data_IF_013586937380
#
_entry.id   IF_013586937380
#
_cell.length_a   1.000
_cell.length_b   1.000
_cell.length_c   1.000
_cell.angle_alpha   90.00
_cell.angle_beta   90.00
_cell.angle_gamma   90.00
#
_symmetry.space_group_name_H-M   'P 1'
#
loop_
_entity.id
_entity.type
_entity.pdbx_description
1 polymer ?
#
# COMPACT_ATOMS: atom_id res chain seq x y z
N UNK A 1 17.33 69.18 20.53
CA UNK A 1 16.53 68.36 21.04
C UNK A 1 15.25 69.40 20.54
N UNK A 2 13.71 68.17 20.91
CA UNK A 2 13.66 66.90 20.78
C UNK A 2 13.41 66.34 19.22
N UNK A 3 13.76 64.72 19.51
CA UNK A 3 13.54 63.73 20.03
C UNK A 3 11.79 63.62 19.93
N UNK A 4 11.43 62.44 19.30
CA UNK A 4 9.88 61.71 19.61
C UNK A 4 10.01 60.40 18.54
N UNK A 5 9.95 58.84 19.00
CA UNK A 5 10.17 57.44 18.56
C UNK A 5 9.22 57.36 17.64
N UNK A 6 9.29 56.63 16.47
CA UNK A 6 8.27 55.76 15.84
C UNK A 6 9.15 54.19 16.12
N UNK A 7 8.46 53.31 16.28
CA UNK A 7 9.70 51.85 16.42
C UNK A 7 9.70 51.12 15.25
N UNK A 8 10.72 50.45 15.33
CA UNK A 8 11.40 49.39 13.75
C UNK A 8 9.98 48.54 13.81
N UNK A 9 9.71 48.87 12.61
CA UNK A 9 8.60 47.41 12.25
C UNK A 9 9.38 46.20 11.50
N UNK A 10 9.53 45.48 11.79
CA UNK A 10 9.69 43.85 11.59
C UNK A 10 10.83 43.53 10.85
N UNK A 11 11.04 42.53 10.22
CA UNK A 11 12.18 42.36 9.59
C UNK A 11 11.20 41.34 8.54
N UNK A 12 11.75 41.32 7.37
CA UNK A 12 11.24 40.67 6.10
C UNK A 12 11.60 39.18 6.63
N UNK A 13 10.37 38.42 6.33
CA UNK A 13 10.18 37.00 6.73
C UNK A 13 11.41 36.35 5.62
N UNK A 14 12.32 35.10 6.39
CA UNK A 14 13.72 34.86 5.98
C UNK A 14 13.73 33.73 5.03
N UNK A 15 12.30 32.84 4.92
CA UNK A 15 12.35 31.83 4.08
C UNK A 15 12.13 31.63 2.76
N UNK A 16 13.43 32.58 1.92
CA UNK A 16 13.95 32.12 0.74
C UNK A 16 14.26 30.85 0.84
N UNK A 17 13.94 30.01 -0.23
CA UNK A 17 14.25 28.66 -0.21
C UNK A 17 16.31 28.32 -0.94
N UNK A 18 17.20 28.01 -0.08
CA UNK A 18 18.76 27.68 -0.34
C UNK A 18 18.71 26.41 -1.23
N UNK A 19 19.67 26.47 -2.22
CA UNK A 19 19.64 24.99 -3.30
C UNK A 19 20.33 24.26 -1.82
N UNK A 20 19.31 23.32 -1.40
CA UNK A 20 20.56 21.95 -1.03
C UNK A 20 21.05 21.21 -1.45
N UNK A 21 22.43 21.46 -1.47
CA UNK A 21 23.34 20.94 -2.55
C UNK A 21 24.05 19.64 -1.84
N UNK A 22 22.82 18.91 -1.06
CA UNK A 22 23.38 17.46 -0.50
C UNK A 22 22.40 16.51 -0.54
N UNK A 23 22.94 15.23 -0.58
CA UNK A 23 21.96 14.31 -0.81
C UNK A 23 20.83 13.92 0.00
N UNK A 24 19.44 14.13 0.16
CA UNK A 24 18.73 13.51 0.99
C UNK A 24 18.48 12.27 1.19
N UNK A 25 18.12 12.04 2.97
CA UNK A 25 18.10 10.75 3.77
C UNK A 25 17.03 9.83 2.71
N UNK A 26 17.12 8.43 2.62
CA UNK A 26 16.21 7.70 2.04
C UNK A 26 15.04 7.71 3.37
N UNK A 27 14.01 7.57 3.00
CA UNK A 27 12.89 7.57 3.87
C UNK A 27 12.01 6.39 3.44
N UNK A 28 11.97 5.27 4.43
CA UNK A 28 11.10 4.32 4.22
C UNK A 28 9.86 4.15 5.36
N UNK A 29 8.76 3.10 4.84
CA UNK A 29 7.89 3.08 5.81
C UNK A 29 7.56 1.98 6.40
N UNK A 30 7.44 2.00 8.08
CA UNK A 30 7.19 1.02 9.12
C UNK A 30 6.29 1.46 9.72
N UNK A 31 5.24 0.10 9.46
CA UNK A 31 4.03 0.07 9.29
C UNK A 31 3.46 -1.36 10.52
N UNK A 32 2.77 -0.85 11.71
CA UNK A 32 2.76 -1.93 12.78
C UNK A 32 1.50 -1.24 13.47
N UNK A 33 0.42 -1.96 14.40
CA UNK A 33 -1.14 -1.61 14.90
C UNK A 33 -0.70 -0.73 16.16
N UNK A 34 -1.58 0.02 16.17
CA UNK A 34 -1.52 0.80 18.08
C UNK A 34 -1.19 -0.09 18.51
N UNK A 35 -0.15 0.12 19.52
CA UNK A 35 1.25 -0.83 20.27
C UNK A 35 2.42 -0.91 20.25
N UNK A 36 2.85 -1.73 20.80
CA UNK A 36 4.15 -1.45 20.49
C UNK A 36 5.38 -2.46 19.51
N UNK A 37 4.43 -3.08 18.54
CA UNK A 37 4.90 -3.82 17.15
C UNK A 37 5.89 -3.18 15.98
N UNK A 38 4.88 -1.58 16.46
CA UNK A 38 5.73 -0.53 15.63
C UNK A 38 7.10 -0.34 16.20
N UNK A 39 7.33 0.10 17.10
CA UNK A 39 8.33 0.68 18.16
C UNK A 39 9.68 -0.67 17.99
N UNK A 40 9.24 -1.65 18.17
CA UNK A 40 9.63 -2.70 18.28
C UNK A 40 10.53 -2.62 17.16
N UNK A 41 9.61 -3.18 15.91
CA UNK A 41 10.12 -3.13 15.02
C UNK A 41 11.71 -1.87 14.46
N UNK A 42 10.80 -0.77 14.39
CA UNK A 42 11.70 0.37 14.93
C UNK A 42 13.48 0.10 15.54
N UNK A 43 13.00 -0.31 16.86
CA UNK A 43 13.91 -0.69 17.72
C UNK A 43 14.79 -1.92 16.80
N UNK A 44 14.55 -2.79 16.48
CA UNK A 44 15.36 -3.80 15.72
C UNK A 44 16.18 -3.30 14.29
N UNK A 45 15.50 -2.21 13.97
CA UNK A 45 16.03 -1.99 13.05
C UNK A 45 17.03 -0.85 12.88
N UNK A 46 16.90 -0.11 13.95
CA UNK A 46 18.02 0.30 14.50
C UNK A 46 19.25 -0.61 15.26
N UNK A 47 18.72 -1.21 15.79
CA UNK A 47 20.04 -1.96 16.53
C UNK A 47 20.32 -2.58 15.04
N UNK A 48 20.29 -3.15 14.41
CA UNK A 48 21.02 -4.28 12.85
C UNK A 48 21.64 -3.40 12.16
N UNK A 49 20.93 -1.71 12.20
CA UNK A 49 21.43 -0.84 10.85
C UNK A 49 22.16 0.37 11.50
N UNK A 50 22.59 0.88 12.87
CA UNK A 50 22.99 1.88 13.13
C UNK A 50 24.54 1.99 13.16
N UNK A 51 25.05 0.42 13.17
CA UNK A 51 26.44 0.50 12.86
C UNK A 51 26.99 0.43 11.71
N UNK A 52 25.86 0.70 10.70
CA UNK A 52 26.32 0.76 9.28
C UNK A 52 25.84 2.17 8.69
N UNK A 53 24.77 2.57 8.92
CA UNK A 53 24.11 3.58 8.59
C UNK A 53 23.90 4.77 9.22
N UNK A 54 24.01 6.09 9.16
CA UNK A 54 23.79 7.20 10.09
C UNK A 54 22.30 7.41 9.94
N UNK A 55 21.67 6.63 10.87
CA UNK A 55 20.04 6.83 11.02
C UNK A 55 19.55 7.72 11.88
N UNK A 56 18.04 8.27 11.75
CA UNK A 56 17.46 9.39 12.63
C UNK A 56 15.99 8.32 12.44
N UNK A 57 15.56 8.73 13.45
CA UNK A 57 13.70 8.14 14.09
C UNK A 57 12.77 9.07 13.96
N UNK A 58 11.71 9.51 13.36
CA UNK A 58 10.80 10.09 13.50
C UNK A 58 9.70 9.48 13.91
N UNK A 59 8.99 9.69 15.21
CA UNK A 59 7.54 8.94 15.72
C UNK A 59 6.66 10.19 15.74
N UNK A 60 5.46 9.12 15.42
CA UNK A 60 4.03 10.00 15.04
C UNK A 60 3.15 9.36 16.89
N UNK A 61 3.16 10.53 17.67
CA UNK A 61 2.58 10.25 18.99
C UNK A 61 1.68 10.76 19.03
N UNK A 62 0.62 11.00 19.83
CA UNK A 62 -0.58 11.29 19.69
C UNK A 62 -0.79 12.37 20.70
N UNK A 63 -0.83 12.39 22.07
CA UNK A 63 -0.83 13.50 23.08
C UNK A 63 0.77 13.44 23.90
N UNK A 64 1.95 12.45 23.51
CA UNK A 64 3.00 12.06 24.46
C UNK A 64 3.83 11.29 23.32
N UNK A 65 5.23 11.17 24.41
CA UNK A 65 6.11 10.76 23.17
C UNK A 65 6.82 9.47 22.96
N UNK A 66 5.53 8.28 23.86
CA UNK A 66 5.95 7.12 24.21
C UNK A 66 6.18 6.27 23.24
N UNK A 67 5.98 6.35 21.86
CA UNK A 67 7.38 5.35 21.22
C UNK A 67 8.33 5.82 21.11
N UNK A 68 8.67 7.47 21.35
CA UNK A 68 9.98 7.86 21.16
C UNK A 68 11.17 7.37 22.44
N UNK A 69 10.07 7.50 23.65
CA UNK A 69 10.67 6.81 25.22
C UNK A 69 11.06 5.28 24.87
N UNK A 70 10.11 4.77 24.07
CA UNK A 70 10.53 3.09 23.96
C UNK A 70 11.92 2.92 23.22
N UNK A 71 11.78 3.61 22.12
CA UNK A 71 13.35 3.73 21.58
C UNK A 71 14.32 4.44 22.21
N UNK A 72 14.17 4.77 23.42
CA UNK A 72 15.51 5.94 23.71
C UNK A 72 15.83 4.90 24.87
N UNK A 73 14.76 4.05 25.76
CA UNK A 73 15.02 3.24 26.91
C UNK A 73 15.10 2.39 26.55
N UNK A 74 15.40 2.11 24.92
CA UNK A 74 15.35 0.76 24.56
C UNK A 74 17.15 0.94 24.05
N UNK A 75 17.76 2.08 23.76
CA UNK A 75 18.79 2.35 23.31
C UNK A 75 19.29 1.80 22.33
N UNK A 76 18.51 2.08 21.24
CA UNK A 76 18.98 1.91 19.73
C UNK A 76 19.49 2.69 19.12
N UNK A 77 19.37 4.28 19.35
CA UNK A 77 19.98 5.51 18.84
C UNK A 77 20.15 6.16 19.92
N UNK A 78 21.54 7.20 19.51
CA UNK A 78 21.78 8.74 20.34
C UNK A 78 20.21 9.11 20.73
N UNK A 79 19.95 9.82 21.91
CA UNK A 79 18.40 10.10 22.41
C UNK A 79 17.93 11.44 21.33
N UNK A 80 19.03 12.42 21.26
CA UNK A 80 19.18 12.96 19.86
C UNK A 80 18.59 12.85 18.82
N UNK A 81 18.78 11.68 18.04
CA UNK A 81 18.66 11.21 16.97
C UNK A 81 17.15 10.46 16.74
N UNK A 82 16.52 10.77 17.30
CA UNK A 82 14.85 10.03 17.74
C UNK A 82 13.84 11.08 18.32
N UNK A 83 13.09 11.51 17.46
CA UNK A 83 12.30 12.64 17.15
C UNK A 83 10.97 12.25 17.44
N UNK A 84 10.22 12.98 18.40
CA UNK A 84 8.67 12.59 18.56
C UNK A 84 8.04 14.04 17.77
N UNK A 85 7.05 13.84 17.30
CA UNK A 85 6.35 14.81 16.64
C UNK A 85 4.85 14.16 17.60
N UNK A 86 4.39 15.04 18.33
CA UNK A 86 3.38 15.30 18.88
C UNK A 86 2.44 15.97 17.89
N UNK A 87 1.73 14.75 17.55
CA UNK A 87 0.17 15.28 16.45
C UNK A 87 -0.82 15.67 16.71
N UNK A 88 -1.31 15.44 17.65
CA UNK A 88 -2.38 16.47 18.93
C UNK A 88 -3.85 16.08 18.95
N UNK A 89 -4.00 14.83 17.70
CA UNK A 89 -5.31 13.82 17.27
C UNK A 89 -4.38 12.16 17.03
N UNK A 90 -5.43 11.72 16.30
CA UNK A 90 -4.68 10.22 16.13
C UNK A 90 -3.94 10.28 14.78
N UNK A 91 -2.66 9.71 14.97
CA UNK A 91 -1.21 9.85 14.17
C UNK A 91 -1.82 10.03 12.27
N UNK A 92 -2.75 9.04 12.33
CA UNK A 92 -3.57 9.25 10.73
C UNK A 92 -4.48 9.94 10.16
N UNK A 93 -5.01 10.77 11.27
CA UNK A 93 -5.60 12.24 11.12
C UNK A 93 -4.78 13.27 10.97
N UNK A 94 -3.97 13.44 11.73
CA UNK A 94 -2.72 14.30 11.50
C UNK A 94 -1.88 14.59 10.73
N UNK A 95 -1.38 13.58 10.06
CA UNK A 95 -0.51 13.16 8.93
C UNK A 95 -1.49 13.68 7.84
N UNK A 96 -2.70 13.15 7.75
CA UNK A 96 -3.74 13.62 6.60
C UNK A 96 -3.47 14.78 6.64
N UNK A 97 -4.28 15.45 7.19
CA UNK A 97 -4.55 17.03 7.60
C UNK A 97 -3.54 18.23 7.21
N UNK A 98 -2.42 17.57 7.94
CA UNK A 98 -1.43 18.42 7.86
C UNK A 98 0.13 17.50 7.91
N UNK A 99 1.29 17.50 7.18
CA UNK A 99 2.44 16.73 7.42
C UNK A 99 3.47 17.58 7.40
N UNK A 100 3.20 18.87 7.24
CA UNK A 100 4.47 19.86 7.76
C UNK A 100 5.14 19.46 8.69
N UNK A 101 4.91 19.61 9.95
CA UNK A 101 5.13 19.23 11.14
C UNK A 101 6.50 17.90 11.32
N UNK A 102 6.01 17.38 10.29
CA UNK A 102 6.79 15.53 10.15
C UNK A 102 7.73 15.90 9.24
N UNK A 103 7.57 17.02 7.78
CA UNK A 103 8.94 17.30 7.21
C UNK A 103 9.71 18.23 8.08
N UNK A 104 9.50 19.43 8.56
CA UNK A 104 9.99 20.08 9.69
C UNK A 104 10.60 18.56 10.54
N UNK A 105 10.39 17.75 11.03
CA UNK A 105 10.60 17.29 12.05
C UNK A 105 12.23 16.19 11.60
N UNK A 106 11.70 15.68 10.10
CA UNK A 106 13.24 15.61 9.22
C UNK A 106 13.78 16.29 8.89
N UNK A 107 13.85 17.43 8.48
CA UNK A 107 14.75 18.15 8.21
C UNK A 107 15.29 19.10 9.31
N UNK A 108 14.80 19.34 10.36
CA UNK A 108 15.41 19.67 11.56
C UNK A 108 16.56 18.44 12.03
N UNK A 109 16.25 16.98 11.37
CA UNK A 109 17.41 16.24 12.05
C UNK A 109 18.65 15.83 10.58
N UNK A 110 18.24 16.11 9.18
CA UNK A 110 18.49 15.91 8.25
C UNK A 110 19.90 17.91 8.84
N UNK A 111 19.57 18.51 8.76
CA UNK A 111 20.37 19.58 9.60
C UNK A 111 21.26 19.68 10.86
N UNK A 112 20.77 18.87 11.22
CA UNK A 112 21.59 18.89 12.84
C UNK A 112 22.35 17.68 12.91
N UNK A 113 21.81 16.56 12.23
CA UNK A 113 22.80 15.12 12.29
C UNK A 113 23.41 14.86 11.07
N UNK A 114 23.13 15.53 9.91
CA UNK A 114 23.29 15.41 8.61
C UNK A 114 25.10 15.01 8.08
N UNK A 115 25.20 13.90 7.35
CA UNK A 115 24.16 13.20 6.15
C UNK A 115 24.02 12.06 7.10
N UNK A 116 22.29 11.71 6.74
CA UNK A 116 21.25 10.48 7.24
C UNK A 116 21.06 9.65 6.42
N UNK A 117 20.96 7.94 6.47
CA UNK A 117 20.67 7.51 5.23
C UNK A 117 19.40 6.89 5.59
N UNK A 118 18.18 6.82 6.77
CA UNK A 118 17.27 6.26 6.91
C UNK A 118 16.19 6.78 7.47
N UNK A 119 15.05 6.72 7.45
CA UNK A 119 13.76 7.05 8.32
C UNK A 119 12.51 6.30 7.47
N UNK A 120 11.50 6.36 8.80
CA UNK A 120 10.44 5.08 8.72
C UNK A 120 8.73 5.46 9.15
N UNK A 121 7.86 5.19 8.03
CA UNK A 121 6.33 5.02 8.51
C UNK A 121 5.06 4.28 7.90
N UNK A 122 3.84 4.65 8.57
CA UNK A 122 2.53 3.57 8.22
C UNK A 122 1.44 3.22 6.83
N UNK A 123 0.56 2.22 6.63
CA UNK A 123 0.24 2.14 4.99
C UNK A 123 -0.67 2.39 4.33
N UNK A 124 -2.35 2.19 5.13
CA UNK A 124 -3.46 2.10 4.10
C UNK A 124 -4.50 2.92 4.36
N UNK A 125 -5.46 1.90 5.28
CA UNK A 125 -6.41 3.16 6.19
C UNK A 125 -5.78 3.56 7.39
N UNK A 126 -4.65 3.26 7.87
CA UNK A 126 -3.61 3.90 8.48
C UNK A 126 -2.74 5.07 7.94
N UNK A 127 -3.07 5.01 6.43
CA UNK A 127 -2.94 6.56 5.57
C UNK A 127 -4.18 7.73 5.58
N UNK A 128 -5.21 7.07 6.14
CA UNK A 128 -6.38 7.94 6.19
C UNK A 128 -7.70 7.25 5.25
N UNK A 129 -7.48 6.19 4.39
CA UNK A 129 -8.14 5.75 3.74
C UNK A 129 -9.10 5.24 3.85
N UNK A 130 -10.61 5.55 3.33
CA UNK A 130 -12.21 5.06 3.58
C UNK A 130 -12.45 3.72 2.48
N UNK A 131 -12.32 2.69 3.25
CA UNK A 131 -12.34 1.44 2.10
C UNK A 131 -13.88 0.86 1.79
N UNK A 132 -14.37 0.49 0.98
CA UNK A 132 -15.75 -0.43 0.70
C UNK A 132 -15.10 -1.45 0.31
N UNK A 133 -15.13 -2.63 1.01
CA UNK A 133 -14.97 -4.24 0.95
C UNK A 133 -15.90 -4.80 0.28
N UNK A 134 -15.90 -5.60 -0.87
CA UNK A 134 -16.71 -6.72 -1.37
C UNK A 134 -16.39 -8.09 -1.25
N UNK A 135 -16.74 -9.09 -0.32
CA UNK A 135 -16.61 -10.39 -0.29
C UNK A 135 -17.94 -11.72 -0.05
N UNK A 136 -17.42 -12.65 -0.25
CA UNK A 136 -18.60 -13.64 -0.26
C UNK A 136 -18.85 -14.33 1.47
N UNK A 137 -17.71 -13.83 2.48
CA UNK A 137 -17.92 -14.33 3.43
C UNK A 137 -17.97 -13.36 4.63
N UNK A 138 -19.05 -13.03 5.01
CA UNK A 138 -19.86 -12.39 6.27
C UNK A 138 -18.94 -12.27 7.54
N UNK A 139 -18.89 -13.25 8.09
CA UNK A 139 -18.16 -13.29 9.35
C UNK A 139 -16.73 -12.43 9.19
N UNK A 140 -15.86 -12.92 8.10
CA UNK A 140 -14.71 -11.99 7.76
C UNK A 140 -15.08 -10.55 7.46
N UNK A 141 -15.99 -10.15 7.03
CA UNK A 141 -15.93 -8.95 6.90
C UNK A 141 -17.03 -8.08 7.68
N UNK A 142 -17.83 -8.78 8.90
CA UNK A 142 -18.18 -8.27 10.16
C UNK A 142 -16.54 -8.07 11.22
N UNK A 143 -15.99 -8.70 11.18
CA UNK A 143 -14.66 -8.74 11.81
C UNK A 143 -13.86 -7.48 11.64
N UNK A 144 -14.24 -7.41 9.95
CA UNK A 144 -13.05 -5.97 9.55
C UNK A 144 -13.97 -4.86 9.64
N UNK A 145 -15.23 -4.88 9.52
CA UNK A 145 -15.55 -3.40 10.75
C UNK A 145 -16.16 -3.24 12.22
N UNK A 146 -15.59 -4.56 12.90
CA UNK A 146 -15.58 -4.53 13.98
C UNK A 146 -14.46 -4.01 14.73
N UNK A 147 -12.86 -4.43 13.46
CA UNK A 147 -11.51 -3.46 13.88
C UNK A 147 -11.27 -2.26 13.74
N UNK A 148 -12.15 -2.26 12.50
CA UNK A 148 -11.63 -0.68 11.26
C UNK A 148 -12.57 0.50 11.57
N UNK A 149 -14.40 0.32 12.42
CA UNK A 149 -14.84 0.71 12.16
C UNK A 149 -15.67 1.90 11.04
N UNK A 150 -15.96 2.85 11.49
CA UNK A 150 -16.30 4.37 10.15
C UNK A 150 -15.07 4.22 8.77
N UNK A 151 -14.11 3.41 9.07
CA UNK A 151 -13.52 3.84 8.00
C UNK A 151 -13.49 2.56 6.90
N UNK A 152 -14.24 1.29 7.08
CA UNK A 152 -15.05 0.57 6.18
C UNK A 152 -16.11 0.51 6.26
N UNK A 153 -16.20 -0.17 4.68
CA UNK A 153 -17.91 -0.23 4.75
C UNK A 153 -17.99 -1.95 4.45
N UNK A 154 -18.74 -2.88 4.67
CA UNK A 154 -18.20 -4.39 3.99
C UNK A 154 -20.01 -4.27 3.23
N UNK A 155 -19.64 -4.82 1.92
CA UNK A 155 -20.57 -5.23 1.42
C UNK A 155 -20.90 -6.85 1.03
N UNK A 156 -21.73 -7.83 1.36
CA UNK A 156 -21.68 -9.50 0.92
C UNK A 156 -22.07 -9.47 -0.46
N UNK A 157 -20.90 -9.68 -1.44
CA UNK A 157 -21.86 -9.84 -2.77
C UNK A 157 -20.52 -10.67 -3.64
N UNK A 158 -21.29 -11.52 -4.53
CA UNK A 158 -20.08 -12.06 -5.60
C UNK A 158 -20.08 -11.07 -6.34
N UNK A 159 -18.84 -10.96 -6.92
CA UNK A 159 -18.00 -9.90 -7.99
C UNK A 159 -18.20 -10.12 -9.00
N UNK A 160 -18.74 -11.74 -9.44
CA UNK A 160 -19.28 -11.99 -11.11
C UNK A 160 -20.09 -11.04 -11.46
N UNK A 161 -21.23 -10.64 -10.01
CA UNK A 161 -22.87 -9.65 -10.42
C UNK A 161 -22.41 -8.87 -10.82
N UNK A 162 -22.57 -8.39 -11.68
CA UNK A 162 -22.39 -6.88 -12.02
C UNK A 162 -22.86 -6.01 -11.37
N UNK A 163 -24.16 -6.13 -10.75
CA UNK A 163 -24.87 -4.73 -9.54
C UNK A 163 -24.22 -4.95 -8.25
N UNK A 164 -23.27 -5.74 -7.89
CA UNK A 164 -22.24 -5.71 -7.17
C UNK A 164 -21.13 -4.89 -7.04
N UNK A 165 -20.89 -4.42 -8.51
CA UNK A 165 -19.75 -3.51 -8.80
C UNK A 165 -20.08 -2.17 -8.87
N UNK A 166 -21.52 -1.88 -9.18
CA UNK A 166 -22.35 -0.79 -9.24
C UNK A 166 -22.41 -0.26 -8.03
N UNK A 167 -22.92 -1.12 -7.01
CA UNK A 167 -23.37 -1.03 -5.76
C UNK A 167 -22.24 -0.64 -4.81
N UNK A 168 -21.33 -0.72 -4.81
CA UNK A 168 -20.15 -0.81 -4.07
C UNK A 168 -19.22 0.63 -4.30
N UNK A 169 -19.60 0.76 -5.96
CA UNK A 169 -19.15 2.64 -6.15
C UNK A 169 -20.09 3.64 -5.26
N UNK A 170 -21.33 2.83 -5.43
CA UNK A 170 -22.46 3.78 -4.95
C UNK A 170 -22.20 4.27 -3.75
N UNK A 171 -22.07 2.98 -2.85
CA UNK A 171 -21.33 3.22 -1.46
C UNK A 171 -20.58 3.67 -1.25
N UNK A 172 -19.31 4.02 -1.95
CA UNK A 172 -18.01 4.43 -1.74
C UNK A 172 -18.48 5.90 -1.57
N UNK A 173 -19.51 6.81 -3.19
CA UNK A 173 -19.59 7.98 -2.84
C UNK A 173 -20.72 8.85 -1.77
N UNK A 174 -21.62 6.94 -1.55
CA UNK A 174 -22.71 7.90 -0.28
C UNK A 174 -21.82 8.14 0.44
N UNK A 175 -21.15 6.84 1.16
CA UNK A 175 -20.67 6.84 2.80
C UNK A 175 -19.35 8.20 2.95
N UNK A 176 -18.43 7.75 1.77
CA UNK A 176 -17.09 8.66 1.72
C UNK A 176 -16.70 9.70 0.77
N UNK A 177 -17.72 10.18 -0.31
CA UNK A 177 -18.17 11.20 -0.97
C UNK A 177 -17.39 11.31 -2.34
N UNK A 178 -16.56 10.46 -2.13
CA UNK A 178 -15.24 10.02 -3.61
C UNK A 178 -15.14 8.58 -3.91
N UNK A 179 -14.79 8.39 -4.80
CA UNK A 179 -13.81 7.22 -5.11
C UNK A 179 -12.15 7.06 -5.51
N UNK A 180 -11.30 7.32 -4.98
CA UNK A 180 -9.86 7.57 -5.41
C UNK A 180 -9.08 6.20 -5.71
N UNK A 181 -9.45 5.44 -5.48
CA UNK A 181 -8.76 4.08 -6.08
C UNK A 181 -9.78 2.90 -6.29
N UNK A 182 -9.43 2.29 -7.55
CA UNK A 182 -10.19 0.63 -7.15
C UNK A 182 -9.25 -0.31 -7.26
N UNK A 183 -9.54 -1.40 -6.82
CA UNK A 183 -8.71 -2.65 -6.11
C UNK A 183 -9.25 -4.36 -6.83
N UNK A 184 -8.76 -4.58 -7.85
CA UNK A 184 -9.61 -5.59 -7.98
C UNK A 184 -8.78 -6.78 -7.69
N UNK A 185 -8.48 -7.25 -7.10
CA UNK A 185 -8.22 -8.30 -6.35
C UNK A 185 -8.99 -9.89 -6.36
N UNK A 186 -10.23 -9.63 -6.12
CA UNK A 186 -10.88 -11.02 -6.42
C UNK A 186 -10.85 -11.82 -7.18
N UNK A 187 -10.45 -13.16 -7.11
CA UNK A 187 -10.49 -13.90 -8.41
C UNK A 187 -10.48 -15.30 -7.81
N UNK A 188 -11.36 -16.74 -8.78
CA UNK A 188 -11.42 -18.06 -7.65
C UNK A 188 -10.82 -18.85 -9.38
N UNK A 189 -10.44 -19.99 -9.09
CA UNK A 189 -9.86 -20.97 -10.24
C UNK A 189 -9.82 -22.13 -9.32
N UNK A 190 -9.72 -23.62 -10.25
CA UNK A 190 -9.44 -24.80 -9.71
C UNK A 190 -8.34 -24.99 -10.29
N UNK A 191 -7.24 -25.84 -9.59
CA UNK A 191 -6.10 -26.33 -9.92
C UNK A 191 -6.49 -27.88 -10.57
N UNK A 192 -6.18 -27.92 -11.76
CA UNK A 192 -6.23 -29.45 -12.79
C UNK A 192 -5.92 -29.51 -13.48
N UNK A 193 -5.24 -30.85 -14.07
CA UNK A 193 -4.30 -31.12 -15.64
C UNK A 193 -5.37 -30.50 -16.44
N UNK A 194 -5.31 -29.66 -17.43
CA UNK A 194 -5.61 -28.75 -18.84
C UNK A 194 -6.75 -29.79 -19.42
N UNK A 195 -6.10 -31.34 -19.67
CA UNK A 195 -7.42 -32.20 -20.24
C UNK A 195 -8.52 -32.45 -19.05
N UNK A 196 -8.70 -32.14 -17.67
CA UNK A 196 -10.02 -32.40 -16.21
C UNK A 196 -10.55 -30.84 -16.37
N UNK A 197 -9.64 -29.88 -16.74
CA UNK A 197 -10.54 -28.44 -16.83
C UNK A 197 -12.02 -28.64 -17.26
N UNK A 198 -12.95 -28.30 -16.50
CA UNK A 198 -14.23 -28.17 -17.18
C UNK A 198 -14.76 -27.12 -17.48
N UNK A 199 -16.15 -27.04 -18.37
CA UNK A 199 -16.66 -25.54 -18.60
C UNK A 199 -16.91 -24.58 -17.30
N UNK A 200 -16.77 -25.01 -16.42
CA UNK A 200 -17.30 -24.36 -15.08
C UNK A 200 -16.00 -23.88 -14.37
N UNK A 201 -14.81 -24.94 -14.91
CA UNK A 201 -13.21 -24.12 -13.85
C UNK A 201 -12.78 -23.21 -15.12
N UNK A 202 -13.26 -22.89 -15.82
CA UNK A 202 -13.08 -21.57 -17.15
C UNK A 202 -14.23 -20.50 -16.80
N UNK A 203 -15.54 -21.14 -16.56
CA UNK A 203 -16.34 -19.50 -16.30
C UNK A 203 -16.01 -19.47 -14.48
N UNK A 204 -15.97 -20.08 -13.90
CA UNK A 204 -15.57 -19.52 -12.73
C UNK A 204 -14.16 -18.89 -12.61
N UNK A 205 -12.80 -18.72 -13.37
CA UNK A 205 -11.81 -18.14 -13.15
C UNK A 205 -12.41 -17.03 -14.47
N UNK A 206 -13.05 -16.77 -15.41
CA UNK A 206 -13.10 -15.58 -16.43
C UNK A 206 -14.17 -15.15 -15.68
N UNK A 207 -15.59 -15.69 -14.89
CA UNK A 207 -16.15 -14.12 -14.47
C UNK A 207 -15.60 -14.01 -12.97
N UNK A 208 -15.12 -14.79 -11.94
CA UNK A 208 -14.72 -13.72 -11.08
C UNK A 208 -13.66 -13.34 -10.87
N UNK A 209 -12.84 -13.38 -12.28
CA UNK A 209 -11.54 -12.70 -12.70
C UNK A 209 -11.58 -11.31 -13.75
N UNK A 210 -11.61 -12.13 -14.97
CA UNK A 210 -11.54 -10.98 -16.30
C UNK A 210 -12.70 -9.86 -15.83
N UNK A 211 -14.07 -10.94 -16.18
CA UNK A 211 -15.49 -10.00 -16.17
C UNK A 211 -15.36 -9.17 -15.21
N UNK A 212 -15.93 -9.74 -13.80
CA UNK A 212 -15.44 -8.99 -12.72
C UNK A 212 -14.58 -7.82 -12.61
N UNK A 213 -13.61 -7.70 -12.93
CA UNK A 213 -12.25 -6.97 -13.10
C UNK A 213 -12.94 -5.31 -13.81
N UNK A 214 -13.51 -5.98 -15.19
CA UNK A 214 -14.00 -5.63 -16.25
C UNK A 214 -15.47 -4.57 -15.40
N UNK A 215 -16.12 -5.03 -15.35
CA UNK A 215 -17.56 -4.51 -14.70
C UNK A 215 -16.78 -3.60 -13.38
N UNK A 216 -16.36 -3.97 -12.90
CA UNK A 216 -16.02 -2.85 -11.55
C UNK A 216 -15.29 -2.14 -11.89
N UNK A 217 -14.15 -1.60 -13.55
CA UNK A 217 -13.58 -0.78 -13.77
C UNK A 217 -14.48 -0.29 -14.53
N UNK A 218 -15.82 -0.75 -15.51
CA UNK A 218 -16.51 0.50 -15.64
C UNK A 218 -17.79 1.08 -15.30
N UNK A 219 -17.98 0.26 -13.86
CA UNK A 219 -18.45 0.78 -12.71
C UNK A 219 -18.08 2.01 -12.00
N UNK A 220 -16.95 1.87 -12.10
CA UNK A 220 -15.64 2.96 -11.25
C UNK A 220 -15.48 4.17 -12.34
N UNK A 221 -15.73 4.21 -13.29
CA UNK A 221 -14.81 4.98 -14.37
C UNK A 221 -15.67 6.16 -14.54
N UNK A 222 -16.88 6.72 -13.77
CA UNK A 222 -17.28 8.08 -13.71
C UNK A 222 -16.44 8.87 -12.40
N UNK A 223 -16.45 7.87 -11.71
CA UNK A 223 -15.86 8.58 -10.56
C UNK A 223 -14.33 8.82 -10.74
N UNK A 224 -13.63 7.48 -10.90
CA UNK A 224 -12.14 7.59 -11.14
C UNK A 224 -11.94 9.12 -11.69
N UNK A 225 -12.51 9.00 -13.02
CA UNK A 225 -12.74 10.83 -14.30
C UNK A 225 -13.12 11.65 -13.05
N UNK A 226 -14.01 11.47 -12.01
CA UNK A 226 -13.99 12.73 -11.33
C UNK A 226 -12.72 13.00 -10.24
N UNK A 227 -12.27 11.81 -9.56
CA UNK A 227 -11.07 11.94 -8.75
C UNK A 227 -9.93 11.89 -9.13
N UNK A 228 -9.71 11.68 -10.67
CA UNK A 228 -8.26 11.36 -11.42
C UNK A 228 -7.85 10.50 -10.87
N UNK A 229 -8.29 9.26 -10.24
CA UNK A 229 -7.71 8.62 -9.70
C UNK A 229 -6.93 7.14 -10.27
N UNK A 230 -7.06 5.74 -9.15
CA UNK A 230 -6.19 4.76 -9.52
C UNK A 230 -6.72 3.69 -9.70
N UNK A 231 -6.91 2.38 -10.62
CA UNK A 231 -7.03 1.26 -10.59
C UNK A 231 -5.60 0.42 -10.28
N UNK A 232 -5.67 -0.47 -9.55
CA UNK A 232 -4.94 -2.04 -9.37
C UNK A 232 -5.32 -3.29 -9.58
N UNK A 233 -5.73 -3.85 -10.75
CA UNK A 233 -5.75 -5.06 -11.17
C UNK A 233 -4.72 -6.04 -10.56
N UNK A 234 -5.37 -7.65 -10.53
CA UNK A 234 -4.31 -8.51 -10.08
C UNK A 234 -4.51 -9.51 -11.37
N UNK A 235 -2.64 -9.60 -11.74
CA UNK A 235 -1.95 -10.36 -12.69
C UNK A 235 -1.53 -11.81 -11.73
N UNK A 236 -0.86 -12.45 -12.41
CA UNK A 236 -0.37 -13.58 -11.67
C UNK A 236 0.85 -14.48 -13.10
N UNK A 237 2.13 -14.27 -11.92
CA UNK A 237 3.15 -15.21 -12.50
C UNK A 237 3.16 -16.82 -13.04
N UNK A 238 1.97 -17.00 -12.35
CA UNK A 238 1.33 -18.20 -13.15
C UNK A 238 1.02 -18.23 -14.92
N UNK A 239 0.64 -17.45 -15.16
CA UNK A 239 -0.15 -17.31 -16.96
C UNK A 239 1.80 -16.63 -17.64
N UNK A 240 2.72 -15.97 -16.59
CA UNK A 240 4.21 -15.82 -17.12
C UNK A 240 5.33 -17.20 -17.07
N UNK A 241 5.22 -17.83 -16.16
CA UNK A 241 6.38 -19.11 -16.40
C UNK A 241 5.10 -19.78 -16.84
N UNK A 242 3.93 -20.34 -17.58
CA UNK A 242 3.25 -21.59 -17.61
C UNK A 242 3.44 -22.29 -16.36
N UNK A 243 3.02 -22.41 -15.43
CA UNK A 243 2.59 -23.04 -14.40
C UNK A 243 1.69 -24.19 -14.97
N UNK A 244 1.92 -25.63 -14.19
CA UNK A 244 1.13 -26.73 -14.61
C UNK A 244 -0.31 -26.43 -13.75
N UNK A 245 -1.12 -26.92 -14.49
CA UNK A 245 -2.48 -27.00 -14.01
C UNK A 245 -3.32 -25.64 -14.10
N UNK A 246 -2.81 -24.50 -13.86
CA UNK A 246 -3.31 -23.37 -14.29
C UNK A 246 -4.37 -22.98 -15.05
N UNK A 247 -4.45 -23.42 -16.17
CA UNK A 247 -4.61 -23.26 -17.32
C UNK A 247 -5.38 -22.23 -17.64
N UNK A 248 -7.55 -22.26 -16.57
CA UNK A 248 -8.28 -21.15 -16.91
C UNK A 248 -7.89 -20.07 -16.10
N UNK A 249 -7.07 -19.89 -15.17
CA UNK A 249 -6.64 -19.31 -14.37
C UNK A 249 -5.54 -18.09 -14.70
N UNK A 250 -4.49 -18.77 -15.38
CA UNK A 250 -3.60 -17.96 -16.01
C UNK A 250 -4.08 -17.43 -17.40
N UNK A 251 -5.02 -17.82 -18.46
CA UNK A 251 -5.62 -17.68 -19.39
C UNK A 251 -6.53 -15.96 -18.54
N UNK A 252 -7.16 -16.09 -17.54
CA UNK A 252 -7.89 -14.94 -16.74
C UNK A 252 -7.12 -13.95 -16.57
N UNK A 253 -5.93 -14.40 -15.98
CA UNK A 253 -4.93 -13.47 -15.48
C UNK A 253 -4.24 -12.69 -16.40
N UNK A 254 -3.65 -13.21 -17.21
CA UNK A 254 -3.21 -13.02 -18.22
C UNK A 254 -4.49 -11.96 -19.50
N UNK A 255 -5.35 -12.31 -19.20
CA UNK A 255 -6.28 -11.26 -19.66
C UNK A 255 -6.12 -10.05 -19.43
N UNK A 256 -6.30 -10.26 -18.11
CA UNK A 256 -6.68 -8.68 -16.99
C UNK A 256 -5.48 -7.99 -16.95
N UNK A 257 -3.98 -8.31 -17.62
CA UNK A 257 -2.81 -7.78 -18.03
C UNK A 257 -3.04 -7.36 -18.85
N UNK A 258 -3.29 -7.99 -20.25
CA UNK A 258 -4.44 -7.24 -21.14
C UNK A 258 -4.78 -6.15 -21.29
N UNK A 259 -6.18 -6.60 -20.43
CA UNK A 259 -7.19 -5.43 -20.60
C UNK A 259 -6.67 -4.15 -19.90
N UNK A 260 -5.76 -4.08 -18.91
CA UNK A 260 -5.79 -3.09 -17.98
C UNK A 260 -4.10 -2.04 -19.11
N UNK A 261 -3.63 -3.10 -19.85
CA UNK A 261 -2.61 -2.27 -20.25
C UNK A 261 -2.98 -1.29 -21.84
N UNK A 262 -4.46 -1.81 -22.24
CA UNK A 262 -5.09 -0.72 -23.07
C UNK A 262 -6.30 0.00 -22.48
N UNK A 263 -7.06 -0.13 -21.35
CA UNK A 263 -7.45 0.74 -20.71
C UNK A 263 -6.22 1.62 -20.46
N UNK A 264 -5.44 1.48 -19.58
CA UNK A 264 -4.57 2.70 -19.33
C UNK A 264 -3.95 3.62 -20.34
N UNK A 265 -4.01 2.99 -21.87
CA UNK A 265 -3.67 4.19 -22.63
C UNK A 265 -5.25 5.10 -22.67
N UNK A 266 -6.07 4.42 -22.77
CA UNK A 266 -7.20 4.99 -23.17
C UNK A 266 -7.96 6.21 -21.97
N UNK A 267 -7.57 5.72 -21.03
CA UNK A 267 -7.97 6.40 -19.78
C UNK A 267 -7.40 7.25 -19.22
N UNK A 268 -5.60 7.25 -19.77
CA UNK A 268 -5.00 8.08 -19.52
C UNK A 268 -5.33 9.80 -19.82
N UNK A 269 -6.12 9.94 -20.96
CA UNK A 269 -6.53 11.51 -21.02
C UNK A 269 -7.70 12.11 -19.98
N UNK A 270 -8.16 11.22 -19.30
CA UNK A 270 -9.22 11.45 -18.53
C UNK A 270 -8.16 11.60 -17.01
N UNK A 271 -6.82 11.52 -17.03
CA UNK A 271 -6.04 11.12 -15.96
C UNK A 271 -5.82 10.21 -15.14
N UNK A 272 -7.05 8.80 -15.64
CA UNK A 272 -6.97 7.73 -14.49
C UNK A 272 -5.63 6.97 -14.75
N UNK A 273 -5.34 6.28 -13.96
CA UNK A 273 -3.84 5.31 -13.77
C UNK A 273 -4.58 3.67 -13.36
N UNK A 274 -4.04 3.43 -14.48
CA UNK A 274 -4.04 1.33 -14.21
C UNK A 274 -3.06 1.03 -14.43
N UNK A 275 -2.55 0.27 -13.39
CA UNK A 275 -1.68 -0.96 -12.83
C UNK A 275 -2.08 -2.00 -13.25
N UNK A 276 -0.94 -3.10 -12.89
CA UNK A 276 -1.25 -4.53 -12.02
C UNK A 276 -0.81 -4.82 -11.44
N UNK A 277 -0.41 -5.51 -10.14
CA UNK A 277 0.41 -6.27 -9.59
C UNK A 277 0.14 -7.76 -9.98
N UNK A 278 1.50 -8.44 -9.88
CA UNK A 278 1.59 -9.75 -9.49
C UNK A 278 2.57 -10.16 -8.31
N UNK A 279 2.04 -10.63 -7.44
CA UNK A 279 2.48 -10.97 -6.25
C UNK A 279 2.63 -13.06 -6.26
N UNK A 280 3.52 -12.81 -5.33
CA UNK A 280 3.73 -14.17 -4.86
C UNK A 280 3.59 -14.08 -3.26
N UNK A 281 2.32 -14.65 -2.79
CA UNK A 281 2.40 -13.92 -1.36
C UNK A 281 1.97 -15.26 -0.27
N UNK A 282 2.31 -15.12 0.85
CA UNK A 282 2.14 -15.90 1.92
C UNK A 282 0.25 -16.18 2.19
N UNK A 283 -0.59 -15.66 1.46
CA UNK A 283 -2.22 -15.73 1.84
C UNK A 283 -2.04 -16.94 2.54
N UNK A 284 -3.41 -17.50 3.28
CA UNK A 284 -3.70 -17.96 4.53
C UNK A 284 -3.92 -18.88 3.97
N UNK A 285 -4.32 -19.83 3.02
CA UNK A 285 -4.82 -20.72 2.07
C UNK A 285 -3.07 -21.29 1.81
N UNK A 286 -2.11 -20.44 1.37
CA UNK A 286 -0.76 -20.44 0.98
C UNK A 286 0.10 -20.72 2.36
N UNK A 287 -0.65 -20.65 3.60
CA UNK A 287 -0.19 -20.83 4.75
C UNK A 287 -0.17 -22.16 5.21
N UNK A 288 -1.76 -22.33 5.24
CA UNK A 288 -2.59 -24.06 5.04
C UNK A 288 -1.51 -25.01 4.66
N UNK A 289 -1.30 -24.42 3.06
CA UNK A 289 -0.91 -25.63 2.34
C UNK A 289 0.71 -25.73 2.41
N UNK A 290 1.64 -24.83 2.96
CA UNK A 290 2.62 -24.66 3.69
C UNK A 290 2.91 -25.78 4.99
N UNK A 291 1.97 -25.35 5.70
CA UNK A 291 2.13 -26.76 6.62
C UNK A 291 1.70 -27.78 6.93
N UNK A 292 0.94 -28.06 5.57
CA UNK A 292 0.28 -29.39 5.17
C UNK A 292 1.88 -30.05 3.96
N UNK A 293 2.00 -29.47 3.67
CA UNK A 293 3.81 -29.74 2.73
C UNK A 293 4.58 -28.72 2.59
N UNK A 294 5.67 -29.21 3.95
CA UNK A 294 6.56 -28.14 4.54
C UNK A 294 8.03 -28.34 3.32
N UNK A 295 8.28 -29.12 2.70
CA UNK A 295 9.25 -29.91 1.68
C UNK A 295 8.88 -29.04 0.49
N UNK A 296 7.54 -29.61 0.31
CA UNK A 296 7.14 -28.56 -1.03
C UNK A 296 7.57 -27.00 -0.97
N UNK A 297 6.98 -26.71 0.08
CA UNK A 297 7.21 -24.94 0.71
C UNK A 297 8.59 -24.27 0.35
N UNK A 298 9.46 -25.34 1.11
CA UNK A 298 10.97 -25.08 1.09
C UNK A 298 11.88 -24.92 -0.11
N UNK A 299 11.28 -26.05 -0.82
CA UNK A 299 11.70 -26.23 -2.19
C UNK A 299 10.99 -25.08 -3.52
N UNK A 300 10.04 -24.29 -2.80
CA UNK A 300 9.58 -23.13 -3.97
C UNK A 300 9.99 -22.04 -3.79
N UNK A 301 10.03 -21.87 -2.30
CA UNK A 301 10.95 -21.07 -1.30
C UNK A 301 12.22 -20.62 -1.89
N UNK A 302 13.08 -21.21 -1.98
CA UNK A 302 14.22 -21.51 -2.51
C UNK A 302 14.30 -20.79 -3.90
N UNK A 303 13.40 -21.07 -4.86
CA UNK A 303 13.35 -20.12 -5.94
C UNK A 303 12.84 -19.08 -6.09
N UNK A 304 12.48 -18.72 -5.04
CA UNK A 304 12.47 -17.17 -5.14
C UNK A 304 13.97 -16.46 -4.70
N UNK A 305 14.44 -14.99 -5.46
CA UNK A 305 15.87 -14.96 -5.06
C UNK A 305 15.19 -13.96 -3.63
N UNK A 306 14.55 -13.74 -2.87
CA UNK A 306 14.21 -13.41 -1.68
C UNK A 306 14.21 -14.18 -0.84
N UNK A 307 14.49 -15.90 -0.96
CA UNK A 307 14.18 -16.89 0.07
C UNK A 307 12.77 -17.22 0.34
N UNK A 308 11.75 -16.62 0.36
CA UNK A 308 10.19 -16.52 0.70
C UNK A 308 9.77 -16.27 0.20
N UNK A 309 8.16 -16.70 0.47
CA UNK A 309 7.18 -15.62 -0.46
C UNK A 309 6.52 -14.55 0.97
N UNK A 310 5.97 -13.24 -0.17
CA UNK A 310 5.96 -12.05 1.07
C UNK A 310 4.69 -12.51 1.76
N UNK A 311 5.00 -11.39 2.72
CA UNK A 311 3.49 -11.27 3.30
C UNK A 311 2.30 -10.10 2.74
N UNK A 312 1.36 -10.63 2.65
CA UNK A 312 0.27 -10.21 1.78
C UNK A 312 0.59 -8.27 2.43
N UNK A 313 0.39 -8.12 3.83
CA UNK A 313 0.60 -6.72 4.88
C UNK A 313 1.95 -5.70 4.11
N UNK A 314 2.84 -7.16 4.73
CA UNK A 314 3.92 -5.89 4.49
C UNK A 314 5.01 -5.62 2.92
N UNK A 315 4.71 -6.91 2.43
CA UNK A 315 5.54 -6.75 1.21
C UNK A 315 4.19 -6.84 -0.33
N UNK A 316 3.18 -7.12 -0.17
CA UNK A 316 2.16 -6.74 -0.99
C UNK A 316 1.20 -4.87 -1.15
N UNK A 317 0.63 -5.08 0.31
CA UNK A 317 -0.31 -3.76 0.63
C UNK A 317 0.79 -2.80 -0.07
N UNK A 318 2.37 -2.55 0.62
CA UNK A 318 2.54 -1.15 0.38
C UNK A 318 2.75 -1.22 -1.23
N UNK A 319 3.33 -2.06 -1.55
CA UNK A 319 3.20 -1.92 -3.29
C UNK A 319 1.63 -1.03 -3.60
N UNK A 320 0.19 -1.75 -3.49
CA UNK A 320 -0.96 -1.68 -3.70
C UNK A 320 -1.02 0.14 -3.56
N UNK A 321 -0.77 0.09 -2.22
CA UNK A 321 -0.72 1.76 -1.77
C UNK A 321 0.26 2.36 -2.71
N UNK A 322 1.54 2.53 -3.11
CA UNK A 322 2.42 3.43 -3.65
C UNK A 322 0.92 3.25 -5.12
N UNK A 323 0.93 2.57 -5.69
CA UNK A 323 0.37 2.61 -7.45
C UNK A 323 -1.25 3.50 -7.13
N UNK A 324 -2.06 3.47 -5.69
CA UNK A 324 -3.07 4.19 -5.11
C UNK A 324 -2.91 5.82 -5.29
N UNK A 325 -1.46 5.99 -4.37
CA UNK A 325 -1.36 7.45 -4.26
C UNK A 325 -0.54 8.10 -5.39
N UNK A 326 -0.54 9.42 -4.87
CA UNK A 326 0.28 10.40 -6.00
C UNK A 326 1.79 10.38 -5.87
N UNK A 327 2.31 9.27 -5.14
CA UNK A 327 3.83 9.00 -6.11
C UNK A 327 3.93 7.64 -6.51
N UNK A 328 2.84 7.17 -7.11
CA UNK A 328 2.98 7.12 -8.52
C UNK A 328 1.93 7.91 -10.02
N UNK A 329 1.50 9.11 -9.37
CA UNK A 329 1.21 10.11 -10.70
C UNK A 329 1.35 9.62 -11.87
N UNK A 330 3.01 8.96 -12.04
CA UNK A 330 3.20 9.39 -13.41
C UNK A 330 3.66 7.53 -13.76
N UNK A 331 2.93 6.88 -13.20
CA UNK A 331 2.88 5.19 -13.66
C UNK A 331 1.36 4.98 -14.17
N UNK A 332 1.51 4.26 -15.35
CA UNK A 332 -0.06 3.59 -15.63
C UNK A 332 0.39 2.46 -16.60
N UNK A 333 -0.26 1.91 -16.95
CA UNK A 333 -0.34 0.61 -17.89
C UNK A 333 0.86 -0.33 -17.72
N UNK A 334 1.82 -0.29 -16.34
CA UNK A 334 2.73 -1.31 -15.91
C UNK A 334 2.54 -2.48 -15.25
N UNK A 335 3.03 -3.12 -15.43
CA UNK A 335 2.89 -4.45 -14.22
C UNK A 335 4.35 -4.69 -13.81
N UNK A 336 3.92 -4.31 -12.41
CA UNK A 336 4.85 -4.74 -11.25
C UNK A 336 4.72 -6.25 -10.43
N UNK A 337 5.98 -6.68 -10.39
CA UNK A 337 5.58 -7.81 -9.81
C UNK A 337 6.28 -7.96 -8.33
N UNK A 338 5.54 -8.18 -7.19
CA UNK A 338 5.71 -8.23 -5.79
C UNK A 338 6.39 -9.53 -5.35
N UNK A 339 6.74 -10.39 -5.55
CA UNK A 339 7.10 -11.66 -5.92
C UNK A 339 8.74 -11.96 -5.33
N UNK A 340 8.76 -11.35 -4.91
CA UNK A 340 10.42 -11.63 -4.37
C UNK A 340 11.60 -11.44 -5.66
N UNK A 341 11.31 -11.24 -6.81
CA UNK A 341 12.32 -11.30 -7.25
C UNK A 341 12.45 -12.64 -8.69
N UNK A 342 11.00 -13.50 -7.95
CA UNK A 342 10.93 -14.55 -9.18
C UNK A 342 10.99 -14.88 -10.36
N UNK A 343 10.20 -13.89 -10.67
CA UNK A 343 9.85 -13.42 -12.52
C UNK A 343 10.61 -12.43 -12.73
N UNK A 344 11.32 -11.99 -13.94
CA UNK A 344 12.10 -11.13 -14.23
C UNK A 344 11.47 -10.71 -16.08
N UNK A 345 10.29 -10.01 -15.89
CA UNK A 345 9.84 -9.16 -17.26
C UNK A 345 10.95 -8.95 -18.13
N UNK A 346 10.95 -8.96 -19.12
CA UNK A 346 12.03 -8.45 -20.35
C UNK A 346 11.79 -8.14 -21.14
#
# INVERSE_FOLDING_TARGET
>A
MPENDITPAQQPNPHFHQPLNQPRAFRLGVAGPVGTGKSSILATLCRELAGELSMAVVTNDIYTDEDARFLRSAGVLPTERIRAVETGACPHTAIRDDVSANLDAVEDLEEAYGPLDLVLIRVFVERGARVVVVDLQQEAGDALVADLGDAVVFIRGDVSDRAVGDLAVDTAVERFGALDALVNNASASRVRPFTEQTEDDWKLALDTGLFATRNFMLAAYPELRRSQGAVINFASGAGTDGQPNQASYAAAKEAIRGLSRVVANEWAADQIRVNVVAPMARTAGVAAWAEANPEQYALSAAKVPLGRFGDPRTDVAPVIAFLASDDARYITGQTLMADGGAIKLR
#
